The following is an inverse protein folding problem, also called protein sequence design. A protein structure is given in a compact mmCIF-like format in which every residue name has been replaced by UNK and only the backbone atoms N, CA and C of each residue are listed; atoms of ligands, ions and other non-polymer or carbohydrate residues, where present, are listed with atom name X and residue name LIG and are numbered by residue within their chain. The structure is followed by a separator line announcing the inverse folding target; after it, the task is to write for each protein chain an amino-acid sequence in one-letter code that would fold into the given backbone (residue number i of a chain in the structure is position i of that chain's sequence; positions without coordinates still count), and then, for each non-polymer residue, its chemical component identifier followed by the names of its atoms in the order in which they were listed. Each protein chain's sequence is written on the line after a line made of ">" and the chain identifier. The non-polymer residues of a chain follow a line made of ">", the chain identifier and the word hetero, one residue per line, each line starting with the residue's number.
data_IF_564750462039
#
_entry.id   IF_564750462039
#
_cell.length_a   1.000
_cell.length_b   1.000
_cell.length_c   1.000
_cell.angle_alpha   90.00
_cell.angle_beta   90.00
_cell.angle_gamma   90.00
#
_symmetry.space_group_name_H-M   'P 1'
#
loop_
_entity.id
_entity.type
_entity.pdbx_description
1 polymer ?
#
# COMPACT_ATOMS: atom_id res chain seq x y z
N UNK A 1 -25.29 -14.85 15.99
CA UNK A 1 -24.31 -14.05 14.99
C UNK A 1 -23.03 -13.64 15.91
N UNK A 2 -22.94 -13.37 17.40
CA UNK A 2 -21.78 -13.20 17.76
C UNK A 2 -20.81 -14.69 18.76
N UNK A 3 -21.79 -15.75 18.90
CA UNK A 3 -21.28 -16.76 19.82
C UNK A 3 -20.82 -17.58 18.45
N UNK A 4 -21.33 -17.59 17.14
CA UNK A 4 -20.44 -18.86 16.21
C UNK A 4 -19.37 -17.58 15.99
N UNK A 5 -19.19 -17.07 16.09
CA UNK A 5 -18.08 -16.00 15.70
C UNK A 5 -17.22 -16.62 16.91
N UNK A 6 -16.94 -16.07 17.94
CA UNK A 6 -16.76 -16.90 19.35
C UNK A 6 -15.90 -18.13 19.46
N UNK A 7 -16.96 -18.93 19.14
CA UNK A 7 -16.64 -20.56 18.78
C UNK A 7 -15.31 -20.50 17.28
N UNK A 8 -15.94 -20.17 16.26
CA UNK A 8 -14.94 -20.10 15.08
C UNK A 8 -13.48 -19.33 15.37
N UNK A 9 -13.66 -18.40 16.57
CA UNK A 9 -12.44 -17.41 16.88
C UNK A 9 -11.78 -18.47 17.43
N UNK A 10 -12.00 -19.55 18.63
CA UNK A 10 -11.41 -20.29 19.66
C UNK A 10 -11.16 -21.30 18.61
N UNK A 11 -11.93 -21.93 17.33
CA UNK A 11 -11.47 -23.06 16.77
C UNK A 11 -10.50 -22.57 15.78
N UNK A 12 -10.25 -21.29 14.91
CA UNK A 12 -8.57 -21.43 14.94
C UNK A 12 -7.93 -21.31 15.71
N UNK A 13 -7.73 -20.52 16.95
CA UNK A 13 -7.26 -20.40 18.06
C UNK A 13 -6.15 -22.25 18.30
N UNK A 14 -7.39 -22.72 18.94
CA UNK A 14 -6.86 -24.16 19.04
C UNK A 14 -6.43 -24.73 17.66
N UNK A 15 -6.67 -24.93 16.31
CA UNK A 15 -6.06 -24.81 15.16
C UNK A 15 -4.50 -24.54 15.11
N UNK A 16 -4.33 -23.30 15.41
CA UNK A 16 -2.89 -22.65 15.28
C UNK A 16 -2.33 -23.26 17.04
N UNK A 17 -2.92 -23.15 17.62
CA UNK A 17 -2.40 -24.03 19.29
C UNK A 17 -1.74 -25.50 19.39
N UNK A 18 -2.53 -26.39 18.32
CA UNK A 18 -2.31 -28.14 18.19
C UNK A 18 -1.10 -28.19 17.36
N UNK A 19 -0.49 -27.37 16.12
CA UNK A 19 0.73 -27.92 15.96
C UNK A 19 2.55 -27.08 15.84
N UNK A 20 2.44 -27.34 17.46
CA UNK A 20 3.67 -27.03 17.90
C UNK A 20 4.45 -28.57 17.20
N UNK A 21 4.67 -28.83 15.95
CA UNK A 21 5.63 -30.15 15.55
C UNK A 21 7.18 -29.42 15.61
N UNK A 22 7.77 -30.09 16.78
CA UNK A 22 9.17 -30.02 16.90
C UNK A 22 9.98 -30.51 16.12
N UNK A 23 10.83 -29.08 15.02
CA UNK A 23 11.44 -30.06 14.00
C UNK A 23 12.41 -29.27 12.94
N UNK A 24 11.35 -28.14 12.60
CA UNK A 24 12.00 -27.17 11.66
C UNK A 24 12.81 -26.51 11.59
N UNK A 25 12.71 -25.62 13.24
CA UNK A 25 13.25 -24.31 13.05
C UNK A 25 14.50 -23.62 12.59
N UNK A 26 15.66 -25.05 12.91
CA UNK A 26 16.91 -24.12 12.74
C UNK A 26 17.53 -23.89 10.97
N UNK A 27 16.66 -24.17 10.02
CA UNK A 27 16.89 -23.72 8.52
C UNK A 27 15.85 -22.83 8.01
N UNK A 28 15.66 -21.63 8.64
CA UNK A 28 14.70 -20.74 8.31
C UNK A 28 15.77 -19.08 8.12
N UNK A 29 16.50 -19.43 9.18
CA UNK A 29 16.95 -18.32 9.44
C UNK A 29 18.55 -18.00 8.79
N UNK A 30 19.15 -19.26 7.78
CA UNK A 30 20.68 -18.84 7.56
C UNK A 30 19.84 -18.88 5.78
N UNK A 31 18.79 -19.27 5.23
CA UNK A 31 18.03 -19.14 4.10
C UNK A 31 17.48 -18.29 3.25
N UNK A 32 17.57 -17.46 4.13
CA UNK A 32 16.29 -16.14 3.71
C UNK A 32 17.59 -15.25 3.02
N UNK A 33 18.82 -15.12 3.97
CA UNK A 33 19.65 -14.31 3.67
C UNK A 33 21.42 -14.86 2.37
N UNK A 34 20.41 -16.37 2.18
CA UNK A 34 21.92 -16.98 1.36
C UNK A 34 20.59 -17.25 0.15
N UNK A 35 19.46 -17.28 -0.44
CA UNK A 35 19.14 -17.74 -1.33
C UNK A 35 19.44 -16.26 -2.62
N UNK A 36 20.02 -16.38 -3.35
CA UNK A 36 20.34 -15.25 -4.15
C UNK A 36 19.21 -14.52 -4.31
N UNK A 37 19.36 -12.72 -4.39
CA UNK A 37 17.88 -12.12 -4.70
C UNK A 37 17.85 -12.05 -6.03
N UNK A 38 17.74 -13.57 -6.63
CA UNK A 38 17.24 -13.76 -8.54
C UNK A 38 15.73 -13.25 -8.28
N UNK A 39 15.59 -12.79 -9.49
CA UNK A 39 14.20 -12.17 -10.10
C UNK A 39 13.59 -13.79 -9.93
N UNK A 40 12.29 -13.62 -10.51
CA UNK A 40 11.27 -14.76 -10.76
C UNK A 40 11.51 -15.30 -11.85
N UNK A 41 11.65 -16.72 -12.23
CA UNK A 41 11.86 -17.04 -13.20
C UNK A 41 11.26 -16.28 -14.58
N UNK A 42 9.40 -16.25 -14.16
CA UNK A 42 8.72 -15.60 -14.74
C UNK A 42 9.20 -13.91 -15.25
N UNK A 43 9.34 -13.54 -14.45
CA UNK A 43 10.51 -11.98 -14.78
C UNK A 43 11.55 -11.87 -15.11
N UNK A 44 12.68 -12.91 -14.85
CA UNK A 44 13.61 -13.23 -15.96
C UNK A 44 13.30 -13.24 -17.33
N UNK A 45 12.60 -13.83 -17.61
CA UNK A 45 11.75 -14.60 -19.04
C UNK A 45 11.53 -13.29 -19.56
N UNK A 46 10.91 -11.99 -18.86
CA UNK A 46 9.96 -11.42 -19.37
C UNK A 46 11.22 -10.03 -19.83
N UNK A 47 12.45 -10.14 -19.04
CA UNK A 47 13.55 -9.26 -19.58
C UNK A 47 14.49 -9.72 -20.52
N UNK A 48 14.40 -11.25 -20.53
CA UNK A 48 15.29 -11.76 -21.63
C UNK A 48 14.54 -11.66 -22.68
N UNK A 49 13.43 -11.92 -23.17
CA UNK A 49 12.31 -11.54 -24.26
C UNK A 49 12.25 -10.15 -24.41
N UNK A 50 12.66 -9.08 -24.04
CA UNK A 50 12.57 -7.61 -24.23
C UNK A 50 11.32 -7.26 -23.70
N UNK A 51 10.48 -8.09 -23.21
CA UNK A 51 8.99 -7.68 -22.62
C UNK A 51 8.85 -6.37 -21.11
N UNK A 52 9.86 -6.46 -20.80
CA UNK A 52 10.58 -5.94 -19.63
C UNK A 52 11.81 -5.21 -20.00
N UNK A 53 12.20 -3.76 -19.45
CA UNK A 53 13.35 -3.55 -19.84
C UNK A 53 13.15 -3.29 -18.10
N UNK A 54 14.78 -3.08 -18.18
CA UNK A 54 15.90 -2.14 -16.90
C UNK A 54 15.50 -0.83 -17.18
N UNK A 55 15.05 0.59 -16.69
CA UNK A 55 15.18 1.78 -17.02
C UNK A 55 16.71 1.82 -17.03
N UNK A 56 17.29 3.21 -17.78
CA UNK A 56 18.75 4.06 -17.94
C UNK A 56 18.61 4.71 -17.18
N UNK A 57 17.50 5.24 -16.81
CA UNK A 57 17.14 6.60 -15.97
C UNK A 57 17.40 6.23 -14.38
N UNK A 58 17.75 6.91 -13.45
CA UNK A 58 17.83 6.87 -11.84
C UNK A 58 16.73 6.85 -11.55
N UNK A 59 16.17 6.55 -10.60
CA UNK A 59 15.20 6.59 -9.89
C UNK A 59 15.42 6.99 -8.39
N UNK A 60 15.40 8.11 -8.24
CA UNK A 60 16.05 8.43 -6.69
C UNK A 60 15.04 7.98 -5.57
N UNK A 61 15.13 6.97 -4.26
CA UNK A 61 14.24 7.02 -3.63
C UNK A 61 14.99 7.57 -2.23
N UNK A 62 14.10 8.47 -1.43
CA UNK A 62 14.78 9.63 -0.55
C UNK A 62 14.23 8.19 1.19
N UNK A 63 15.11 8.25 1.93
CA UNK A 63 15.09 7.45 3.23
C UNK A 63 15.39 8.65 4.23
N UNK A 64 14.95 8.35 5.11
CA UNK A 64 14.98 9.47 6.81
C UNK A 64 14.51 8.37 7.72
N UNK A 65 15.41 8.15 8.42
CA UNK A 65 15.29 7.12 9.55
C UNK A 65 14.67 7.72 11.11
N UNK A 66 13.77 7.52 11.36
CA UNK A 66 12.97 8.65 12.77
C UNK A 66 13.23 7.05 13.58
N UNK A 67 14.38 7.72 15.23
CA UNK A 67 14.06 7.09 16.38
C UNK A 67 13.18 7.15 17.11
N UNK A 68 12.18 7.68 17.19
CA UNK A 68 10.92 7.94 18.02
C UNK A 68 9.70 8.59 17.37
N UNK A 69 8.62 8.56 17.61
CA UNK A 69 7.33 8.30 16.93
C UNK A 69 7.16 10.41 17.37
N UNK A 70 7.81 10.70 18.02
CA UNK A 70 8.02 12.45 18.15
C UNK A 70 8.66 13.18 17.01
N UNK A 71 9.47 12.80 16.45
CA UNK A 71 10.56 13.17 15.14
C UNK A 71 9.69 12.58 14.27
N UNK A 72 8.39 12.03 14.05
CA UNK A 72 8.28 11.65 12.45
C UNK A 72 7.43 12.66 11.33
N UNK A 73 7.14 13.75 12.60
CA UNK A 73 6.55 14.72 11.76
C UNK A 73 8.22 15.60 11.02
N UNK A 74 9.11 15.74 11.72
CA UNK A 74 10.37 16.19 11.06
C UNK A 74 10.99 15.45 10.10
N UNK A 75 10.65 14.05 10.05
CA UNK A 75 11.13 12.59 9.02
C UNK A 75 10.30 13.14 7.83
N UNK A 76 9.27 13.14 8.27
CA UNK A 76 8.30 13.49 7.06
C UNK A 76 8.64 15.00 6.33
N UNK A 77 8.75 15.67 6.88
CA UNK A 77 9.12 16.97 6.13
C UNK A 77 10.75 16.97 5.50
N UNK A 78 11.60 16.21 6.25
CA UNK A 78 12.75 16.28 5.77
C UNK A 78 12.98 15.29 3.98
N UNK A 79 11.96 14.60 4.89
CA UNK A 79 12.27 13.40 3.71
C UNK A 79 11.25 13.87 2.32
N UNK A 80 10.28 14.75 2.29
CA UNK A 80 9.32 15.23 1.49
C UNK A 80 10.57 16.35 0.59
N UNK A 81 10.77 17.22 1.64
CA UNK A 81 11.67 18.37 0.53
C UNK A 81 12.82 17.79 0.02
N UNK A 82 13.85 16.48 0.39
CA UNK A 82 14.67 16.09 -0.15
C UNK A 82 13.92 15.47 -1.85
N UNK A 83 12.95 14.66 -1.52
CA UNK A 83 12.44 14.25 -2.57
C UNK A 83 12.05 15.05 -3.91
N UNK A 84 11.59 15.75 -3.47
CA UNK A 84 10.75 17.35 -4.22
C UNK A 84 10.98 18.79 -3.45
N UNK A 85 11.80 19.78 -4.92
CA UNK A 85 12.10 21.00 -4.37
C UNK A 85 10.26 22.12 -4.00
N UNK A 86 9.25 21.05 -4.42
CA UNK A 86 8.12 21.94 -4.52
C UNK A 86 7.84 22.82 -5.62
N UNK A 87 9.17 23.13 -6.29
CA UNK A 87 8.44 23.73 -7.50
C UNK A 87 7.29 23.77 -8.37
N UNK A 88 6.64 22.43 -8.37
CA UNK A 88 5.36 21.91 -9.12
C UNK A 88 4.22 22.78 -8.40
N UNK A 89 4.30 23.21 -7.52
CA UNK A 89 3.38 23.93 -6.78
C UNK A 89 3.62 25.87 -6.97
N UNK A 90 2.61 25.85 -7.63
CA UNK A 90 2.39 27.50 -7.19
C UNK A 90 1.49 28.24 -6.08
N UNK A 91 1.89 29.34 -5.47
CA UNK A 91 1.19 29.88 -5.14
C UNK A 91 -0.55 29.87 -5.12
N UNK A 92 -1.03 29.83 -4.38
CA UNK A 92 -2.85 29.74 -4.77
C UNK A 92 -3.35 28.58 -5.27
N UNK A 93 -2.61 27.72 -5.37
CA UNK A 93 -3.12 25.98 -6.11
C UNK A 93 -3.38 25.23 -4.81
N UNK A 94 -4.14 24.30 -5.18
CA UNK A 94 -4.88 23.45 -4.03
C UNK A 94 -4.20 21.93 -4.74
N UNK A 95 -3.92 21.32 -2.85
CA UNK A 95 -3.25 19.73 -3.25
C UNK A 95 -4.09 18.72 -2.68
N UNK A 96 -4.39 17.69 -3.07
CA UNK A 96 -4.80 16.66 -2.84
C UNK A 96 -4.16 15.64 -1.95
N UNK A 97 -4.45 15.48 -0.62
CA UNK A 97 -3.64 14.50 -0.10
C UNK A 97 -4.41 12.97 -0.16
N UNK A 98 -3.82 11.93 -0.95
CA UNK A 98 -4.78 10.82 -0.87
C UNK A 98 -4.25 10.31 0.18
N UNK A 99 -5.06 10.06 1.48
CA UNK A 99 -4.43 8.98 2.22
C UNK A 99 -5.36 7.41 2.00
N UNK A 100 -4.68 6.60 3.11
CA UNK A 100 -5.70 5.41 3.27
C UNK A 100 -6.43 5.44 4.55
N UNK A 101 -7.92 5.57 4.10
CA UNK A 101 -8.73 5.31 5.36
C UNK A 101 -9.60 4.19 4.78
N UNK A 102 -9.30 2.67 4.60
CA UNK A 102 -9.57 1.43 4.68
C UNK A 102 -10.78 1.10 5.48
N UNK A 103 -10.37 1.65 6.18
CA UNK A 103 -11.62 0.90 7.64
C UNK A 103 -11.10 2.40 9.08
N UNK A 104 -11.95 1.99 10.28
CA UNK A 104 -11.90 2.67 11.61
C UNK A 104 -10.81 2.18 12.11
N UNK A 105 -9.53 1.58 12.19
CA UNK A 105 -8.45 0.73 12.73
C UNK A 105 -7.12 1.85 12.70
N UNK A 106 -6.60 2.16 14.31
CA UNK A 106 -5.78 3.01 13.86
C UNK A 106 -4.49 2.19 13.24
N UNK A 107 -3.53 3.57 12.31
CA UNK A 107 -2.96 3.19 12.13
C UNK A 107 -1.94 1.81 12.74
N UNK A 108 -0.81 0.71 12.09
CA UNK A 108 -0.73 0.96 10.90
C UNK A 108 -1.98 0.40 9.70
N UNK A 109 -3.16 0.00 10.01
CA UNK A 109 -4.74 -0.25 9.44
C UNK A 109 -4.79 1.35 8.10
N UNK A 110 -4.29 1.99 8.51
CA UNK A 110 -4.77 3.15 7.65
C UNK A 110 -3.48 4.15 7.77
N UNK A 111 -3.25 5.11 6.57
CA UNK A 111 -2.22 6.04 7.10
C UNK A 111 -1.98 6.42 8.42
N UNK A 112 -0.50 6.98 8.60
CA UNK A 112 -0.58 8.08 9.76
C UNK A 112 -0.84 9.25 9.81
N UNK A 113 -1.71 9.61 11.07
CA UNK A 113 -1.94 11.03 11.21
C UNK A 113 -0.96 11.83 11.18
N UNK A 114 0.01 11.37 12.02
CA UNK A 114 0.82 12.59 12.33
C UNK A 114 1.64 12.63 11.23
N UNK A 115 1.82 11.87 9.97
CA UNK A 115 2.90 11.56 8.41
C UNK A 115 1.38 12.83 7.92
N UNK A 116 0.48 12.86 7.66
CA UNK A 116 -0.75 13.52 7.04
C UNK A 116 -0.84 15.01 7.64
N UNK A 117 -0.47 15.22 8.94
CA UNK A 117 -0.87 16.31 9.65
C UNK A 117 0.34 17.11 8.86
N UNK A 118 1.54 16.79 9.06
CA UNK A 118 3.28 16.85 8.81
C UNK A 118 2.97 17.42 7.30
N UNK A 119 2.47 16.66 6.31
CA UNK A 119 2.65 17.03 4.68
C UNK A 119 1.62 18.07 4.81
N UNK A 120 0.53 17.92 5.43
CA UNK A 120 -0.78 19.16 5.29
C UNK A 120 -0.31 20.72 5.63
N UNK A 121 0.65 20.93 6.80
CA UNK A 121 1.40 22.13 7.28
C UNK A 121 2.36 22.57 6.21
N UNK A 122 3.52 21.02 5.95
CA UNK A 122 4.55 21.76 4.70
C UNK A 122 3.70 22.09 3.31
N UNK A 123 2.64 21.69 2.78
CA UNK A 123 2.40 21.97 1.64
C UNK A 123 1.37 22.96 1.61
N UNK A 124 0.73 24.12 3.01
CA UNK A 124 0.49 25.21 3.33
C UNK A 124 1.90 26.55 3.36
N UNK A 125 2.60 25.21 3.50
CA UNK A 125 4.12 26.41 4.35
C UNK A 125 4.45 26.62 2.83
N UNK A 126 4.52 25.48 1.80
CA UNK A 126 5.01 26.05 0.57
C UNK A 126 3.59 26.81 -0.16
N UNK A 127 2.78 27.04 -0.21
CA UNK A 127 1.97 28.24 -0.75
C UNK A 127 0.98 27.54 -1.08
N UNK A 128 0.59 26.24 -0.64
CA UNK A 128 -0.64 25.71 -1.02
C UNK A 128 -1.92 26.10 -0.34
N UNK A 129 -2.82 26.97 -1.33
CA UNK A 129 -4.26 27.87 -0.65
C UNK A 129 -4.97 26.84 -0.26
N UNK A 130 -5.43 25.60 -0.50
CA UNK A 130 -5.83 24.49 -0.15
C UNK A 130 -5.02 23.01 -0.34
N UNK A 131 -5.81 22.26 1.14
CA UNK A 131 -5.13 20.87 1.27
C UNK A 131 -5.92 20.20 1.73
N UNK A 132 -6.80 19.42 0.59
CA UNK A 132 -8.04 18.30 0.74
C UNK A 132 -6.76 17.21 0.85
N UNK A 133 -7.51 16.13 2.60
CA UNK A 133 -7.42 15.53 2.13
C UNK A 133 -8.67 14.26 2.44
N UNK A 134 -8.46 13.25 1.59
CA UNK A 134 -9.31 12.30 1.18
C UNK A 134 -9.38 10.57 0.98
N UNK A 135 -10.08 9.70 1.32
CA UNK A 135 -9.99 8.41 0.70
C UNK A 135 -11.77 7.83 0.50
N UNK A 136 -11.96 6.78 0.22
CA UNK A 136 -13.27 6.16 0.23
C UNK A 136 -12.83 4.87 0.95
N UNK A 137 -13.28 4.64 1.92
CA UNK A 137 -13.60 3.10 3.08
C UNK A 137 -13.34 2.06 2.45
N UNK A 138 -13.13 0.96 2.76
CA UNK A 138 -13.29 -0.27 1.79
C UNK A 138 -14.68 -0.87 2.25
N UNK A 139 -14.88 -1.42 0.97
CA UNK A 139 -16.70 -1.75 0.60
C UNK A 139 -16.98 -2.65 1.89
N UNK A 140 -15.96 -3.39 2.78
CA UNK A 140 -16.51 -4.06 4.03
C UNK A 140 -17.43 -3.13 5.17
N UNK A 141 -16.78 -2.15 4.60
CA UNK A 141 -17.29 -0.52 5.76
C UNK A 141 -17.99 0.26 5.39
N UNK A 142 -18.09 0.55 4.02
CA UNK A 142 -18.70 1.46 3.40
C UNK A 142 -19.42 0.86 2.57
N UNK A 143 -20.86 0.66 1.93
CA UNK A 143 -21.47 0.38 1.07
C UNK A 143 -22.40 1.45 0.29
N UNK A 144 -21.19 1.89 -0.83
CA UNK A 144 -22.14 3.32 -1.63
C UNK A 144 -22.67 2.84 -2.54
N UNK A 145 -24.11 2.82 -2.78
CA UNK A 145 -24.81 2.95 -4.12
C UNK A 145 -25.89 4.12 -4.58
N UNK A 146 -26.22 4.33 -6.00
CA UNK A 146 -27.18 5.12 -6.51
C UNK A 146 -27.90 5.60 -5.41
N UNK A 147 -28.97 4.47 -4.68
CA UNK A 147 -29.98 4.52 -4.10
C UNK A 147 -29.90 4.79 -2.10
N UNK A 148 -28.67 4.58 -1.81
CA UNK A 148 -28.16 4.13 -0.65
C UNK A 148 -27.14 4.60 0.00
N UNK A 149 -26.24 4.49 1.00
CA UNK A 149 -24.82 4.66 1.67
C UNK A 149 -25.21 3.92 3.01
N UNK A 150 -24.49 2.96 2.85
CA UNK A 150 -24.44 2.29 4.42
C UNK A 150 -22.83 2.22 5.10
N UNK A 151 -23.06 2.92 6.29
CA UNK A 151 -21.52 3.43 6.58
C UNK A 151 -21.18 4.94 6.21
N UNK A 152 -19.59 5.31 6.53
CA UNK A 152 -19.26 6.84 6.54
C UNK A 152 -17.93 6.49 6.56
N UNK A 153 -16.77 7.24 5.55
CA UNK A 153 -16.16 7.15 5.91
C UNK A 153 -15.38 8.51 6.91
N UNK A 154 -15.86 9.38 6.49
CA UNK A 154 -16.01 10.31 7.73
C UNK A 154 -15.96 9.61 9.21
N UNK A 155 -16.88 8.78 9.66
CA UNK A 155 -16.63 8.26 10.77
C UNK A 155 -15.88 7.09 10.98
N UNK A 156 -15.22 6.68 9.74
CA UNK A 156 -14.31 5.79 10.07
C UNK A 156 -12.76 6.59 10.21
N UNK A 157 -12.60 7.61 9.43
CA UNK A 157 -11.67 8.36 9.54
C UNK A 157 -11.74 8.96 10.77
N UNK A 158 -12.42 9.52 11.89
CA UNK A 158 -12.65 10.16 12.88
C UNK A 158 -12.04 8.87 13.86
N UNK A 159 -12.38 7.94 13.77
CA UNK A 159 -12.24 6.43 14.38
C UNK A 159 -10.87 6.34 14.65
N UNK A 160 -10.72 6.73 13.27
CA UNK A 160 -8.98 6.02 13.44
C UNK A 160 -7.80 7.15 13.72
N UNK A 161 -8.35 8.36 14.28
CA UNK A 161 -7.42 9.47 14.75
C UNK A 161 -7.05 10.61 13.44
N UNK A 162 -7.31 10.25 12.79
CA UNK A 162 -6.90 10.81 11.22
C UNK A 162 -7.80 12.02 11.05
N UNK A 163 -9.09 11.98 11.15
CA UNK A 163 -10.30 13.05 11.16
C UNK A 163 -9.48 14.48 11.49
N UNK A 164 -9.37 14.07 13.32
CA UNK A 164 -8.49 14.97 13.94
C UNK A 164 -7.41 15.77 13.73
N UNK A 165 -6.40 14.80 13.31
CA UNK A 165 -5.09 15.41 12.85
C UNK A 165 -5.24 15.90 11.54
N UNK A 166 -6.05 16.08 10.55
CA UNK A 166 -6.18 16.55 9.54
C UNK A 166 -6.28 18.42 9.99
N UNK A 167 -7.82 18.02 10.34
CA UNK A 167 -8.43 19.77 11.13
C UNK A 167 -7.52 20.48 11.86
N UNK A 168 -6.84 19.68 12.78
CA UNK A 168 -6.55 20.55 13.56
C UNK A 168 -4.51 21.04 12.66
N UNK A 169 -4.13 20.13 11.44
CA UNK A 169 -3.56 20.90 10.64
C UNK A 169 -3.60 21.73 9.41
N UNK A 170 -5.05 22.18 9.92
CA UNK A 170 -6.35 22.98 8.80
C UNK A 170 -5.93 22.43 7.67
N UNK A 171 -6.27 21.18 7.39
CA UNK A 171 -6.49 20.91 6.36
C UNK A 171 -7.86 20.36 6.11
N UNK A 172 -8.38 19.97 4.78
CA UNK A 172 -10.00 19.90 4.27
C UNK A 172 -10.01 18.49 4.10
N UNK A 173 -10.99 17.94 5.59
CA UNK A 173 -11.21 16.22 5.03
C UNK A 173 -12.45 16.41 4.11
N UNK A 174 -12.11 15.61 3.09
CA UNK A 174 -13.02 15.72 1.68
C UNK A 174 -13.21 13.64 1.56
N UNK A 175 -14.77 13.16 1.68
CA UNK A 175 -15.42 11.94 1.57
C UNK A 175 -16.14 11.70 0.22
N UNK A 176 -15.52 10.93 -0.42
CA UNK A 176 -16.03 11.22 -1.85
C UNK A 176 -17.46 10.73 -1.99
N UNK A 177 -18.06 9.85 -1.23
CA UNK A 177 -19.76 9.03 -0.76
C UNK A 177 -20.65 10.29 -0.76
N UNK A 178 -19.68 11.57 0.23
CA UNK A 178 -20.52 12.81 0.78
C UNK A 178 -21.20 13.82 -0.76
N UNK A 179 -20.73 13.48 -1.75
CA UNK A 179 -21.17 14.04 -2.90
C UNK A 179 -22.05 13.49 -3.71
N UNK A 180 -22.23 12.18 -3.30
CA UNK A 180 -23.49 12.01 -4.47
C UNK A 180 -22.47 10.91 -5.11
N UNK A 181 -23.81 10.04 -5.91
CA UNK A 181 -23.21 9.26 -6.74
C UNK A 181 -23.03 9.62 -7.90
N UNK A 182 -23.45 10.83 -8.47
CA UNK A 182 -22.92 11.20 -9.53
C UNK A 182 -22.25 12.60 -9.41
N UNK A 183 -21.11 12.59 -8.21
CA UNK A 183 -19.96 13.48 -7.94
C UNK A 183 -18.74 12.66 -8.34
N UNK A 184 -18.98 11.72 -9.51
CA UNK A 184 -17.66 10.39 -9.54
C UNK A 184 -18.06 11.01 -11.34
N UNK A 185 -17.02 10.92 -12.24
CA UNK A 185 -16.45 11.12 -13.70
C UNK A 185 -15.44 9.78 -14.03
N UNK A 186 -16.04 9.79 -15.21
CA UNK A 186 -15.33 7.83 -15.38
C UNK A 186 -13.79 9.04 -16.55
N UNK A 187 -13.14 8.14 -15.75
CA UNK A 187 -11.42 8.36 -16.04
C UNK A 187 -11.07 7.15 -16.85
N UNK A 188 -10.04 7.46 -17.54
CA UNK A 188 -9.47 6.22 -18.89
C UNK A 188 -7.98 6.21 -18.34
N UNK A 189 -7.30 5.08 -18.52
CA UNK A 189 -5.62 4.77 -18.79
C UNK A 189 -5.49 5.03 -19.86
N UNK A 190 -4.13 5.56 -20.05
CA UNK A 190 -3.18 5.59 -21.11
C UNK A 190 -2.86 4.40 -21.72
N UNK A 191 -3.40 3.14 -20.97
CA UNK A 191 -3.04 1.74 -21.63
C UNK A 191 -4.31 0.71 -22.20
N UNK A 192 -4.25 0.63 -23.42
CA UNK A 192 -4.66 -0.67 -23.28
C UNK A 192 -4.94 -1.88 -22.04
N UNK A 193 -5.84 -2.23 -21.56
CA UNK A 193 -6.10 -3.62 -20.76
C UNK A 193 -7.28 -3.63 -20.73
N UNK A 194 -7.48 -3.68 -18.85
CA UNK A 194 -8.77 -4.10 -18.27
C UNK A 194 -9.74 -3.29 -17.62
N UNK A 195 -9.22 -2.26 -18.27
CA UNK A 195 -9.98 -0.47 -17.51
C UNK A 195 -10.55 0.05 -18.98
N UNK A 196 -10.96 -0.52 -20.13
CA UNK A 196 -10.92 -0.55 -21.35
C UNK A 196 -11.94 0.51 -21.34
N UNK A 197 -12.87 0.43 -20.75
CA UNK A 197 -14.14 1.28 -20.18
C UNK A 197 -14.03 2.34 -19.53
N UNK A 198 -12.90 2.47 -18.87
CA UNK A 198 -12.67 3.51 -18.00
C UNK A 198 -13.10 2.68 -16.18
N UNK A 199 -12.88 3.79 -15.76
CA UNK A 199 -12.59 3.71 -13.69
C UNK A 199 -13.62 5.17 -13.47
N UNK A 200 -14.46 4.79 -12.46
CA UNK A 200 -15.22 5.81 -11.97
C UNK A 200 -14.58 6.59 -10.56
N UNK A 201 -13.89 7.60 -11.14
CA UNK A 201 -12.98 8.77 -10.23
C UNK A 201 -13.67 9.68 -9.52
N UNK A 202 -13.49 10.30 -8.00
CA UNK A 202 -13.84 11.35 -7.40
C UNK A 202 -13.99 12.62 -8.01
N UNK A 203 -15.27 13.58 -8.65
CA UNK A 203 -14.84 15.00 -9.64
C UNK A 203 -13.90 16.02 -8.85
N UNK A 204 -13.64 16.12 -7.65
CA UNK A 204 -12.29 16.83 -6.67
C UNK A 204 -11.60 16.29 -7.20
N UNK A 205 -10.77 15.55 -8.44
CA UNK A 205 -9.45 15.26 -8.75
C UNK A 205 -9.58 16.04 -10.15
N UNK A 206 -10.57 16.27 -10.42
CA UNK A 206 -10.05 17.29 -11.60
C UNK A 206 -10.11 19.24 -11.01
N UNK A 207 -10.85 19.26 -9.62
CA UNK A 207 -10.90 20.42 -9.76
C UNK A 207 -8.97 20.73 -8.17
N UNK A 208 -8.71 20.07 -8.39
CA UNK A 208 -7.31 20.07 -7.40
C UNK A 208 -6.35 20.17 -8.74
N UNK A 209 -5.24 21.06 -7.95
CA UNK A 209 -4.09 21.08 -9.18
C UNK A 209 -3.60 20.10 -9.01
N UNK A 210 -3.13 19.57 -7.93
CA UNK A 210 -1.53 18.50 -7.81
C UNK A 210 -2.44 17.23 -6.58
N UNK A 211 -1.49 16.45 -6.21
CA UNK A 211 -2.13 15.42 -5.66
C UNK A 211 -0.70 14.94 -5.48
N UNK A 212 -0.80 14.20 -4.17
CA UNK A 212 0.30 13.73 -3.01
C UNK A 212 -0.48 12.12 -2.48
N UNK A 213 0.25 11.45 -2.71
CA UNK A 213 0.17 10.00 -2.43
C UNK A 213 0.30 9.66 -1.22
N UNK A 214 0.17 9.41 0.16
CA UNK A 214 0.38 8.99 1.36
C UNK A 214 0.03 7.85 1.66
N UNK A 215 0.24 6.44 1.07
CA UNK A 215 0.17 5.22 1.37
C UNK A 215 0.40 4.73 3.11
N UNK A 216 -0.27 3.65 3.33
CA UNK A 216 0.81 2.57 4.68
C UNK A 216 1.65 1.54 3.73
N UNK A 217 2.40 1.51 4.57
CA UNK A 217 3.43 0.36 4.35
C UNK A 217 2.48 -1.54 4.99
N UNK A 218 2.04 -2.02 4.78
CA UNK A 218 1.00 -3.43 5.55
C UNK A 218 1.36 -4.68 4.16
N UNK A 219 1.17 -5.39 4.24
CA UNK A 219 0.64 -7.04 3.95
C UNK A 219 -0.98 -6.49 3.29
N UNK A 220 -1.38 -7.17 2.56
CA UNK A 220 -2.46 -7.33 2.15
C UNK A 220 -2.95 -9.09 1.72
N UNK A 221 -3.94 -9.57 2.52
CA UNK A 221 -3.98 -10.44 1.73
C UNK A 221 -4.43 -10.92 0.09
N UNK A 222 -5.06 -10.14 -0.14
CA UNK A 222 -5.66 -10.51 -1.77
C UNK A 222 -4.59 -9.66 -2.25
N UNK A 223 -3.65 -8.82 -2.67
CA UNK A 223 -2.88 -8.13 -3.04
C UNK A 223 -1.29 -7.99 -2.54
N UNK A 224 -1.06 -9.53 -1.91
CA UNK A 224 0.49 -9.27 -1.12
C UNK A 224 0.81 -8.36 -0.42
N UNK A 225 1.08 -6.94 -0.81
CA UNK A 225 1.22 -5.48 -0.28
C UNK A 225 0.24 -4.68 0.21
N UNK A 226 -0.18 -3.40 0.36
CA UNK A 226 -0.74 -2.39 0.58
C UNK A 226 0.10 -1.12 0.70
N UNK A 227 0.17 -0.52 -0.44
CA UNK A 227 1.45 -0.09 -0.71
C UNK A 227 0.81 1.36 -1.76
N UNK A 228 1.58 2.53 -2.55
CA UNK A 228 1.08 3.26 -3.39
C UNK A 228 0.37 2.83 -4.51
N UNK A 229 1.09 1.51 -5.16
CA UNK A 229 0.11 1.40 -6.42
C UNK A 229 -1.31 1.11 -5.56
N UNK A 230 -1.45 -0.27 -4.71
CA UNK A 230 -2.70 -0.20 -4.15
C UNK A 230 -3.54 0.57 -4.02
N UNK A 231 -3.11 1.96 -3.21
CA UNK A 231 -3.95 2.97 -2.85
C UNK A 231 -4.81 3.30 -3.85
N UNK A 232 -4.71 3.44 -5.05
CA UNK A 232 -5.78 3.56 -5.80
C UNK A 232 -7.24 3.64 -6.26
N UNK A 233 -7.03 2.04 -5.25
CA UNK A 233 -8.17 1.19 -5.28
C UNK A 233 -9.36 2.32 -4.29
N UNK A 234 -8.62 3.03 -3.53
CA UNK A 234 -9.61 4.01 -2.43
C UNK A 234 -10.10 5.58 -3.35
N UNK A 235 -9.56 5.66 -4.53
CA UNK A 235 -10.29 6.49 -5.33
C UNK A 235 -11.91 6.12 -5.60
N UNK A 236 -11.84 4.87 -6.34
CA UNK A 236 -12.64 4.15 -6.86
C UNK A 236 -14.24 4.08 -6.18
N UNK A 237 -15.02 4.39 -7.26
CA UNK A 237 -16.65 4.49 -7.08
C UNK A 237 -16.72 3.00 -6.59
N UNK A 238 -17.71 2.62 -5.62
CA UNK A 238 -18.08 1.34 -5.27
C UNK A 238 -18.53 0.03 -6.26
N UNK A 239 -18.91 0.50 -7.46
CA UNK A 239 -19.29 -0.60 -8.80
C UNK A 239 -17.94 -0.51 -9.55
N UNK A 240 -16.89 0.40 -9.38
CA UNK A 240 -15.77 -0.07 -9.90
C UNK A 240 -14.86 -0.74 -8.79
N UNK A 241 -14.75 -0.69 -7.87
CA UNK A 241 -14.43 -1.60 -6.80
C UNK A 241 -14.90 -3.27 -6.90
N UNK A 242 -16.47 -3.19 -6.76
CA UNK A 242 -16.80 -4.65 -7.30
C UNK A 242 -16.45 -4.95 -8.21
N UNK A 243 -16.26 -4.41 -9.70
CA UNK A 243 -15.48 -5.08 -11.22
C UNK A 243 -14.72 -5.85 -10.58
N UNK A 244 -13.74 -4.42 -9.99
CA UNK A 244 -12.15 -4.82 -9.35
C UNK A 244 -12.04 -6.37 -8.68
N UNK A 245 -12.62 -6.54 -8.06
CA UNK A 245 -12.83 -7.76 -6.89
C UNK A 245 -13.75 -8.89 -7.72
N UNK A 246 -14.38 -8.56 -8.64
CA UNK A 246 -15.28 -9.82 -9.43
C UNK A 246 -14.29 -10.60 -9.79
N UNK A 247 -13.37 -9.45 -10.63
CA UNK A 247 -11.80 -10.11 -11.67
C UNK A 247 -11.15 -10.44 -10.94
N UNK A 248 -11.13 -11.75 -10.31
CA UNK A 248 -10.21 -11.82 -9.00
C UNK A 248 -8.43 -12.59 -9.60
N UNK A 249 -8.66 -13.08 -10.95
CA UNK A 249 -7.82 -13.30 -11.88
C UNK A 249 -6.88 -12.29 -12.62
N UNK A 250 -7.64 -11.06 -12.54
CA UNK A 250 -6.83 -9.77 -12.68
C UNK A 250 -6.70 -8.81 -12.18
N UNK A 251 -6.90 -9.17 -10.74
CA UNK A 251 -6.94 -8.07 -9.52
C UNK A 251 -5.44 -7.57 -9.58
N UNK A 252 -4.70 -8.22 -9.69
CA UNK A 252 -3.15 -7.44 -9.45
C UNK A 252 -2.98 -6.52 -10.45
N UNK A 253 -3.30 -7.02 -11.91
CA UNK A 253 -2.69 -6.48 -13.28
C UNK A 253 -3.58 -4.77 -13.26
N UNK A 254 -5.38 -4.85 -12.61
CA UNK A 254 -5.93 -4.19 -12.13
C UNK A 254 -5.70 -2.62 -11.56
N UNK A 255 -5.02 -3.18 -10.22
CA UNK A 255 -4.26 -2.52 -9.44
C UNK A 255 -3.17 -1.93 -10.10
N UNK A 256 -2.07 -2.71 -10.96
CA UNK A 256 -1.04 -1.66 -11.31
C UNK A 256 -1.67 -0.41 -12.64
N UNK A 257 -2.71 -1.20 -13.15
CA UNK A 257 -3.40 -0.37 -14.84
C UNK A 257 -4.13 0.91 -14.14
N UNK A 258 -4.64 1.09 -13.00
CA UNK A 258 -5.78 1.71 -12.20
C UNK A 258 -4.56 3.58 -12.24
N UNK A 259 -3.29 3.25 -11.75
CA UNK A 259 -2.32 3.95 -11.84
C UNK A 259 -2.04 4.52 -12.95
N UNK A 260 -2.48 4.04 -14.17
CA UNK A 260 -2.64 4.62 -15.22
C UNK A 260 -3.35 5.99 -15.70
N UNK A 261 -4.38 6.41 -14.81
CA UNK A 261 -5.90 6.64 -14.62
C UNK A 261 -4.84 8.41 -15.25
N UNK A 262 -5.29 8.51 -16.39
CA UNK A 262 -4.73 10.08 -16.75
C UNK A 262 -4.86 11.14 -16.08
N UNK A 263 -5.97 11.45 -15.28
CA UNK A 263 -5.89 12.58 -14.04
C UNK A 263 -4.80 12.39 -12.94
N UNK A 264 -4.29 10.88 -12.78
CA UNK A 264 -3.67 10.58 -11.93
C UNK A 264 -1.96 10.86 -12.52
N UNK A 265 -1.97 10.43 -13.50
CA UNK A 265 -0.33 10.87 -14.55
C UNK A 265 -0.25 12.18 -14.80
N UNK A 266 -1.14 13.23 -14.78
CA UNK A 266 -1.26 13.97 -14.95
C UNK A 266 -0.93 15.25 -13.72
N UNK A 267 -1.06 14.84 -12.41
CA UNK A 267 -1.21 15.24 -10.99
C UNK A 267 -0.31 15.15 -10.14
N UNK A 268 -0.02 13.69 -9.79
CA UNK A 268 0.55 13.21 -8.66
C UNK A 268 1.86 13.38 -9.05
N UNK A 269 2.40 13.70 -7.42
CA UNK A 269 4.43 14.54 -7.54
C UNK A 269 4.67 14.36 -6.78
N UNK A 270 4.25 13.72 -5.84
CA UNK A 270 5.12 12.88 -4.76
C UNK A 270 4.22 11.56 -4.52
N UNK A 271 4.77 10.64 -3.78
CA UNK A 271 4.20 8.93 -2.90
C UNK A 271 5.09 8.91 -1.78
N UNK A 272 4.78 9.62 -0.91
CA UNK A 272 5.18 9.49 0.64
C UNK A 272 4.80 8.34 1.63
N UNK A 273 5.52 7.50 2.33
CA UNK A 273 4.99 6.60 3.32
C UNK A 273 6.22 6.32 4.37
N UNK A 274 4.96 6.15 5.76
CA UNK A 274 5.75 5.99 7.29
C UNK A 274 5.97 4.23 6.78
N UNK A 275 6.86 3.96 7.86
CA UNK A 275 7.36 2.69 8.25
C UNK A 275 7.79 2.30 9.51
N UNK A 276 7.49 3.24 10.72
CA UNK A 276 7.79 3.34 11.96
C UNK A 276 6.43 1.99 12.63
N UNK A 277 5.83 1.84 12.44
CA UNK A 277 4.66 0.66 12.12
C UNK A 277 4.16 -0.21 11.06
N UNK A 278 4.21 -1.17 10.93
CA UNK A 278 3.85 -1.92 10.40
C UNK A 278 2.78 -3.18 10.29
N UNK A 279 2.15 -3.34 9.66
CA UNK A 279 1.19 -4.24 9.43
C UNK A 279 1.67 -5.87 8.91
N UNK A 280 2.50 -6.51 9.51
CA UNK A 280 3.14 -7.56 8.72
C UNK A 280 2.47 -8.88 8.27
N UNK A 281 1.62 -8.90 9.18
CA UNK A 281 1.31 -10.02 8.62
C UNK A 281 -0.43 -9.94 8.53
N UNK A 282 -1.32 -10.97 7.50
CA UNK A 282 -2.59 -10.94 7.23
C UNK A 282 -3.35 -9.73 6.39
N UNK A 283 -2.90 -8.37 6.62
CA UNK A 283 -3.90 -7.34 6.20
C UNK A 283 -5.51 -7.68 5.38
N UNK A 284 -5.89 -6.44 5.13
CA UNK A 284 -5.85 -5.17 5.30
C UNK A 284 -5.90 -4.77 6.45
N UNK A 285 -6.90 -4.80 7.66
CA UNK A 285 -7.40 -4.13 8.71
C UNK A 285 -6.94 -4.99 9.84
N UNK A 286 -6.76 -6.24 10.09
CA UNK A 286 -6.27 -6.92 10.77
C UNK A 286 -4.76 -7.64 10.78
N UNK A 287 -4.13 -7.74 11.57
CA UNK A 287 -2.47 -8.62 11.55
C UNK A 287 -1.41 -8.53 12.83
N UNK A 288 -0.41 -8.90 12.83
CA UNK A 288 0.77 -8.55 13.49
C UNK A 288 1.23 -7.21 13.42
N UNK A 289 1.04 -6.47 14.07
CA UNK A 289 1.56 -5.01 14.07
C UNK A 289 2.92 -5.07 14.55
N UNK A 290 3.78 -4.91 13.73
CA UNK A 290 5.21 -5.17 13.86
C UNK A 290 5.56 -3.20 14.08
N UNK A 291 6.50 -3.07 15.37
CA UNK A 291 7.48 -1.27 15.50
C UNK A 291 8.73 -2.36 15.26
N UNK A 292 9.73 -1.74 14.04
CA UNK A 292 10.78 -1.71 13.97
C UNK A 292 11.58 -1.05 15.10
N UNK A 293 12.74 -1.02 15.22
CA UNK A 293 13.84 -0.45 16.28
C UNK A 293 14.14 1.06 15.49
N UNK A 294 13.81 1.68 14.39
CA UNK A 294 13.72 2.48 13.85
C UNK A 294 12.38 2.81 12.63
N UNK A 295 11.83 4.02 12.98
CA UNK A 295 10.79 4.21 11.80
C UNK A 295 11.38 4.63 10.18
N UNK A 296 11.30 4.56 9.44
CA UNK A 296 11.69 4.35 7.87
C UNK A 296 10.57 5.26 7.44
N UNK A 297 10.96 6.77 6.78
CA UNK A 297 9.77 7.49 5.95
C UNK A 297 10.87 7.28 4.45
N UNK A 298 9.57 6.61 3.40
CA UNK A 298 9.97 6.69 2.43
C UNK A 298 9.08 7.28 1.45
N UNK A 299 10.23 8.28 0.43
CA UNK A 299 9.78 9.15 -0.21
C UNK A 299 10.22 8.93 -1.71
N UNK A 300 9.34 9.34 -2.56
CA UNK A 300 9.57 9.48 -4.04
C UNK A 300 8.52 10.08 -4.79
N UNK A 301 9.03 10.66 -6.03
CA UNK A 301 8.42 11.10 -7.37
C UNK A 301 7.85 9.80 -7.95
N UNK A 302 8.36 8.83 -8.19
CA UNK A 302 8.19 7.14 -8.84
C UNK A 302 7.12 6.45 -7.55
N UNK A 303 6.18 6.29 -8.14
CA UNK A 303 5.30 5.26 -7.45
C UNK A 303 5.62 3.75 -7.73
N UNK A 304 6.48 3.69 -8.79
CA UNK A 304 7.45 2.22 -8.73
C UNK A 304 8.46 1.97 -7.72
N UNK A 305 8.82 3.25 -7.99
CA UNK A 305 10.29 2.62 -7.41
C UNK A 305 9.82 3.30 -5.77
N UNK A 306 9.24 3.85 -5.15
CA UNK A 306 8.68 3.87 -3.73
C UNK A 306 8.10 2.66 -3.36
N UNK A 307 7.53 1.84 -4.00
CA UNK A 307 6.74 0.95 -3.66
C UNK A 307 7.84 0.11 -3.84
N UNK A 308 8.39 -0.51 -4.55
CA UNK A 308 10.10 -1.39 -4.58
C UNK A 308 10.36 -1.39 -3.40
N UNK A 309 10.75 0.32 -2.67
CA UNK A 309 11.52 0.03 -1.53
C UNK A 309 10.77 0.30 -0.71
N UNK A 310 9.43 0.53 -0.04
CA UNK A 310 8.70 0.05 0.83
C UNK A 310 8.11 -1.37 0.91
N UNK A 311 8.20 -2.13 -0.17
CA UNK A 311 8.12 -3.68 -0.01
C UNK A 311 9.51 -4.60 0.53
N UNK A 312 10.18 -3.61 0.20
CA UNK A 312 12.07 -4.30 0.73
C UNK A 312 12.32 -4.27 1.81
N UNK A 313 11.21 -2.86 2.59
CA UNK A 313 11.25 -2.78 4.39
C UNK A 313 10.38 -3.42 4.34
N UNK A 314 9.19 -4.03 4.18
CA UNK A 314 8.27 -4.72 4.98
C UNK A 314 8.58 -5.84 4.51
N UNK A 315 9.63 -6.71 3.60
CA UNK A 315 9.75 -8.11 3.68
C UNK A 315 11.31 -8.06 4.82
N UNK A 316 12.24 -6.95 4.80
CA UNK A 316 13.20 -6.95 5.81
C UNK A 316 12.78 -7.29 7.00
N UNK A 317 11.43 -6.26 7.48
CA UNK A 317 11.11 -6.29 8.64
C UNK A 317 10.27 -7.55 9.19
N UNK A 318 10.05 -8.61 8.00
CA UNK A 318 9.31 -9.58 8.12
C UNK A 318 10.34 -10.86 8.70
N UNK A 319 11.54 -10.65 8.39
CA UNK A 319 12.63 -11.86 9.12
C UNK A 319 12.86 -11.20 10.72
N UNK A 320 12.47 -10.13 10.87
CA UNK A 320 12.46 -10.23 12.20
C UNK A 320 11.47 -10.04 13.48
N UNK A 321 10.09 -10.43 13.03
CA UNK A 321 8.82 -11.14 13.26
C UNK A 321 9.24 -12.36 14.32
N UNK A 322 8.61 -12.22 15.36
CA UNK A 322 8.81 -13.42 16.49
C UNK A 322 8.26 -14.45 15.83
N UNK A 323 8.81 -15.93 16.05
CA UNK A 323 8.61 -16.99 15.47
C UNK A 323 7.51 -17.65 14.88
N UNK A 324 6.52 -17.55 16.15
CA UNK A 324 5.06 -17.20 16.17
C UNK A 324 4.14 -16.46 14.69
N UNK A 325 4.69 -15.82 14.64
CA UNK A 325 3.99 -14.75 13.63
C UNK A 325 5.00 -14.87 12.32
N UNK A 326 5.93 -15.58 11.81
CA UNK A 326 6.60 -15.96 10.90
C UNK A 326 6.16 -16.90 9.74
N UNK A 327 5.30 -17.77 10.68
CA UNK A 327 4.78 -19.16 9.99
C UNK A 327 3.18 -18.76 10.02
N UNK A 328 2.64 -17.67 10.22
CA UNK A 328 1.36 -17.85 10.11
C UNK A 328 1.00 -16.73 8.98
N UNK A 329 -0.28 -16.72 7.85
CA UNK A 329 -0.37 -16.03 6.62
C UNK A 329 0.70 -15.18 6.26
N UNK A 330 1.77 -15.53 6.34
CA UNK A 330 2.87 -14.51 5.76
C UNK A 330 3.27 -15.21 4.88
N UNK A 331 3.15 -16.49 4.60
CA UNK A 331 3.57 -17.23 3.47
C UNK A 331 2.64 -17.89 2.75
N UNK A 332 2.24 -17.86 1.60
CA UNK A 332 0.78 -18.92 1.43
C UNK A 332 1.73 -20.48 0.70
N UNK A 333 3.03 -20.54 0.47
CA UNK A 333 2.84 -21.73 0.33
C UNK A 333 3.07 -22.60 1.12
N UNK A 334 2.67 -22.68 2.75
CA UNK A 334 2.87 -23.49 3.61
C UNK A 334 1.21 -24.14 3.31
N UNK A 335 1.03 -25.28 3.67
CA UNK A 335 -0.39 -25.95 3.71
C UNK A 335 -0.96 -25.26 4.59
N UNK A 336 -0.36 -24.72 5.76
CA UNK A 336 -1.69 -23.73 7.26
C UNK A 336 -2.05 -23.11 6.47
N UNK A 337 -0.77 -22.24 6.15
CA UNK A 337 -1.25 -20.90 5.48
C UNK A 337 -2.47 -20.74 4.33
N UNK A 338 -1.92 -22.02 3.64
CA UNK A 338 -3.42 -22.05 2.47
C UNK A 338 -4.65 -22.08 3.00
N UNK A 339 -4.63 -22.99 3.82
CA UNK A 339 -5.74 -23.55 4.20
C UNK A 339 -6.53 -22.13 5.32
N UNK A 340 -5.35 -21.47 5.98
CA UNK A 340 -5.72 -20.20 6.96
C UNK A 340 -6.33 -19.31 6.03
N UNK A 341 -6.03 -19.27 4.70
CA UNK A 341 -6.13 -18.33 3.55
C UNK A 341 -7.32 -18.28 3.38
N UNK A 342 -7.62 -19.49 3.19
CA UNK A 342 -8.57 -20.15 2.19
C UNK A 342 -10.16 -20.09 2.82
N UNK A 343 -9.99 -20.44 4.69
CA UNK A 343 -11.05 -20.16 5.32
C UNK A 343 -11.39 -18.48 5.69
N UNK A 344 -10.44 -17.85 5.94
CA UNK A 344 -10.69 -16.70 5.87
C UNK A 344 -11.12 -15.81 4.76
N UNK A 345 -10.91 -16.03 3.17
CA UNK A 345 -11.46 -15.48 2.01
C UNK A 345 -13.14 -16.16 2.57
N UNK A 346 -13.27 -17.56 2.69
CA UNK A 346 -14.45 -17.84 2.59
C UNK A 346 -15.12 -16.88 4.02
N UNK A 347 -14.87 -16.63 4.75
CA UNK A 347 -15.33 -16.31 5.85
C UNK A 347 -15.55 -14.61 5.77
N UNK A 348 -14.89 -14.28 5.10
CA UNK A 348 -15.07 -12.71 4.57
C UNK A 348 -16.56 -12.74 3.75
N UNK A 349 -17.02 -13.64 3.19
CA UNK A 349 -18.47 -14.17 2.42
C UNK A 349 -18.55 -12.77 1.45
N UNK A 350 -18.49 -12.07 1.59
CA UNK A 350 -18.84 -10.91 0.17
C UNK A 350 -18.63 -10.98 -1.15
N UNK A 351 -17.64 -11.56 -1.68
CA UNK A 351 -16.78 -12.01 -2.70
C UNK A 351 -17.29 -13.41 -3.48
N UNK A 352 -17.84 -14.81 -2.85
CA UNK A 352 -17.63 -15.36 -3.58
C UNK A 352 -16.41 -16.22 -3.84
N UNK A 353 -17.03 -16.65 -5.31
CA UNK A 353 -15.84 -17.32 -6.12
C UNK A 353 -14.57 -16.48 -6.41
N UNK A 354 -14.98 -14.69 -6.31
CA UNK A 354 -13.58 -14.38 -6.75
C UNK A 354 -12.36 -14.90 -5.73
N UNK A 355 -12.71 -14.49 -4.38
CA UNK A 355 -11.96 -14.66 -3.53
C UNK A 355 -11.08 -16.33 -3.34
N UNK A 356 -11.91 -17.29 -4.25
CA UNK A 356 -11.35 -18.64 -4.08
C UNK A 356 -10.23 -18.56 -4.88
N UNK A 357 -9.88 -17.79 -5.89
CA UNK A 357 -9.53 -17.65 -7.37
C UNK A 357 -7.74 -18.54 -6.83
N UNK A 358 -7.18 -19.76 -7.20
CA UNK A 358 -6.02 -19.50 -6.83
C UNK A 358 -4.81 -18.87 -6.88
N UNK A 359 -4.86 -17.60 -7.68
CA UNK A 359 -3.93 -16.77 -8.01
C UNK A 359 -4.25 -15.43 -6.98
N UNK A 360 -5.09 -15.05 -6.18
CA UNK A 360 -5.16 -14.58 -4.88
C UNK A 360 -4.68 -15.82 -3.91
N UNK A 361 -5.28 -16.94 -3.67
CA UNK A 361 -4.26 -17.77 -2.57
C UNK A 361 -2.75 -18.39 -2.66
N UNK A 362 -2.46 -17.96 -3.46
CA UNK A 362 -1.14 -18.54 -3.94
C UNK A 362 -0.09 -17.00 -4.34
N UNK A 363 -0.69 -16.23 -3.52
CA UNK A 363 0.34 -14.82 -2.61
C UNK A 363 1.49 -15.27 -2.62
N UNK A 364 2.56 -15.71 -2.67
CA UNK A 364 3.90 -16.01 -2.42
C UNK A 364 4.70 -15.21 -2.60
N UNK A 365 4.90 -13.93 -1.48
CA UNK A 365 5.91 -13.02 -1.24
C UNK A 365 7.00 -12.97 -0.68
N UNK A 366 7.79 -13.55 -1.23
CA UNK A 366 9.31 -13.77 -0.87
C UNK A 366 10.15 -12.37 -0.85
N UNK A 367 10.21 -12.01 -1.64
CA UNK A 367 11.47 -11.29 -2.75
C UNK A 367 10.28 -9.92 -3.70
N UNK A 368 10.38 -9.11 -3.51
CA UNK A 368 10.19 -7.73 -4.22
C UNK A 368 9.71 -8.29 -5.84
N UNK A 369 10.31 -9.09 -6.18
CA UNK A 369 10.57 -9.77 -7.55
C UNK A 369 9.07 -11.01 -7.72
N UNK A 370 8.35 -10.99 -6.22
CA UNK A 370 7.37 -12.18 -6.47
C UNK A 370 6.28 -11.18 -6.53
N UNK A 371 6.71 -9.86 -6.09
CA UNK A 371 4.78 -8.53 -6.23
C UNK A 371 4.29 -8.64 -7.67
N UNK A 372 3.03 -9.53 -7.78
CA UNK A 372 2.52 -9.44 -8.88
C UNK A 372 2.01 -8.03 -9.10
N UNK A 373 1.76 -6.80 -8.51
CA UNK A 373 1.27 -5.97 -8.78
C UNK A 373 2.47 -4.70 -9.54
N UNK A 374 3.54 -5.07 -8.74
CA UNK A 374 4.88 -4.91 -9.04
C UNK A 374 4.95 -5.21 -10.43
N UNK A 375 5.35 -6.57 -10.94
CA UNK A 375 5.40 -7.38 -12.20
C UNK A 375 4.79 -6.66 -13.52
N UNK A 376 3.41 -5.96 -12.91
CA UNK A 376 2.85 -5.74 -13.94
C UNK A 376 2.74 -4.08 -13.88
N UNK A 377 3.68 -3.51 -13.02
CA UNK A 377 3.39 -2.10 -13.30
C UNK A 377 5.01 -1.77 -14.35
N UNK A 378 5.61 -2.67 -13.72
CA UNK A 378 7.26 -2.65 -14.53
C UNK A 378 7.15 -2.73 -16.12
N UNK A 379 5.94 -3.53 -16.68
CA UNK A 379 5.52 -3.67 -17.76
C UNK A 379 4.88 -2.16 -18.31
N UNK A 380 4.13 -1.63 -17.61
CA UNK A 380 3.51 -0.24 -17.94
C UNK A 380 3.96 0.91 -17.39
N UNK A 381 5.03 1.03 -16.71
CA UNK A 381 5.71 2.22 -16.21
C UNK A 381 7.34 1.96 -17.09
N UNK A 382 6.63 1.82 -18.16
CA UNK A 382 8.15 1.55 -19.12
C UNK A 382 9.59 1.00 -18.17
N UNK A 383 9.43 0.27 -17.48
CA UNK A 383 10.10 -0.84 -16.87
C UNK A 383 10.86 -0.75 -15.41
N UNK A 384 11.70 -1.88 -15.03
CA UNK A 384 12.17 -1.99 -13.86
C UNK A 384 13.15 -0.67 -13.60
N UNK A 385 12.69 0.33 -12.61
CA UNK A 385 13.25 1.49 -12.23
C UNK A 385 14.59 1.35 -11.56
N UNK A 386 15.63 1.71 -12.14
CA UNK A 386 16.69 1.97 -11.52
C UNK A 386 16.81 2.23 -10.48
N UNK A 387 16.73 2.09 -9.27
CA UNK A 387 16.61 2.52 -7.86
C UNK A 387 17.84 2.95 -7.33
N UNK A 388 17.98 4.32 -6.95
CA UNK A 388 18.67 5.06 -6.38
C UNK A 388 18.71 5.16 -4.62
N UNK A 389 19.15 5.04 -4.17
CA UNK A 389 19.06 5.38 -2.47
C UNK A 389 19.63 6.49 -1.48
N UNK A 390 18.96 7.06 -1.43
CA UNK A 390 19.14 8.33 -0.80
C UNK A 390 19.11 8.70 0.62
N UNK A 391 20.20 8.13 1.30
CA UNK A 391 20.15 8.07 2.86
C UNK A 391 20.31 9.81 3.40
N UNK A 392 19.09 10.52 3.69
CA UNK A 392 18.76 12.02 3.90
C UNK A 392 19.53 12.07 5.84
N UNK A 393 20.72 13.20 5.27
CA UNK A 393 21.38 13.24 7.07
C UNK A 393 22.27 11.74 7.39
N UNK A 394 22.36 11.42 6.92
CA UNK A 394 22.92 9.56 7.15
C UNK A 394 22.23 9.46 8.32
N UNK A 395 20.91 8.88 8.20
CA UNK A 395 19.79 8.33 9.60
C UNK A 395 19.54 7.04 9.74
N UNK A 396 19.89 6.51 8.19
CA UNK A 396 19.79 5.36 7.60
C UNK A 396 20.57 4.72 8.20
N UNK A 397 20.96 3.32 9.04
CA UNK A 397 22.27 2.61 9.22
C UNK A 397 22.70 1.91 8.37
N UNK A 398 23.98 1.91 8.00
CA UNK A 398 24.26 1.52 6.43
C UNK A 398 24.50 0.28 6.27
N UNK A 399 24.58 -0.73 7.22
CA UNK A 399 23.63 -2.37 6.79
C UNK A 399 22.95 -2.31 6.89
N UNK A 400 21.65 -1.80 7.15
CA UNK A 400 20.21 -1.81 6.82
C UNK A 400 20.04 -1.11 5.37
N UNK A 401 20.96 0.08 5.10
CA UNK A 401 20.78 0.53 3.86
C UNK A 401 21.63 -0.28 2.32
N UNK A 402 22.27 -1.20 2.48
CA UNK A 402 23.02 -2.08 2.14
C UNK A 402 21.87 -3.29 1.43
N UNK A 403 21.46 -3.65 2.71
CA UNK A 403 20.42 -4.54 2.61
C UNK A 403 19.42 -4.21 1.98
N UNK A 404 19.18 -2.99 2.35
CA UNK A 404 17.74 -2.27 1.24
C UNK A 404 18.03 -2.34 -0.42
N UNK A 405 19.40 -1.85 -0.74
CA UNK A 405 20.05 -1.67 -2.01
C UNK A 405 20.04 -3.19 -2.66
N UNK A 406 20.70 -4.18 -1.88
CA UNK A 406 20.61 -5.39 -2.28
C UNK A 406 19.36 -6.22 -2.70
N UNK A 407 18.28 -5.96 -1.89
CA UNK A 407 16.84 -6.03 -2.21
C UNK A 407 16.01 -5.23 -3.26
N UNK A 408 16.77 -3.96 -3.66
CA UNK A 408 15.98 -3.54 -4.61
C UNK A 408 16.43 -3.68 -6.17
N UNK A 409 17.65 -3.88 -6.00
CA UNK A 409 18.70 -3.82 -7.32
C UNK A 409 18.52 -5.07 -7.88
N UNK A 410 18.09 -5.18 -9.35
CA UNK A 410 18.09 -5.81 -9.94
C UNK A 410 19.56 -6.36 -10.72
N UNK A 411 19.75 -7.33 -10.34
CA UNK A 411 21.21 -8.30 -10.52
C UNK A 411 20.68 -9.55 -12.18
#
# INVERSE_FOLDING_TARGET
>A
MREKRRRFLKFLGLVAGGFTVFGGFKLFKDDIFKQKISPSKALSQSIANGVIRVQSQRSNVFLYASQHVQDMEDAVIKAANAATDFGWLKTGQSVFIKSVNNSGFPYPATSNPIAISAMVKLLKLKGAQRVIVGDMSGIQHLKFYKDKTIGSSRELMKKSGMLQAVEAAGGEPFFFEEGGWDSFYKDHTDTKGFWDNGLMMPEILKKVDHIVLMPRCSRHVLAGASLGLKAVVGYWRTDTKLQYHYHAKSLHERTAEGNRAKTLLAKQRLVISTGDKLLATFGPDKGYVHTPSIGLVIAAESIVAHDMVSLAWLLYNRTLLPAEEQGTFIDTSTAVAKLGNTLAVKWLGTFGNSLMSEKLLKNDLKRIWDDKVLNHAYRIFGGIPDIHLENIQNTVPEKMLKTLREMVHYQ
#
